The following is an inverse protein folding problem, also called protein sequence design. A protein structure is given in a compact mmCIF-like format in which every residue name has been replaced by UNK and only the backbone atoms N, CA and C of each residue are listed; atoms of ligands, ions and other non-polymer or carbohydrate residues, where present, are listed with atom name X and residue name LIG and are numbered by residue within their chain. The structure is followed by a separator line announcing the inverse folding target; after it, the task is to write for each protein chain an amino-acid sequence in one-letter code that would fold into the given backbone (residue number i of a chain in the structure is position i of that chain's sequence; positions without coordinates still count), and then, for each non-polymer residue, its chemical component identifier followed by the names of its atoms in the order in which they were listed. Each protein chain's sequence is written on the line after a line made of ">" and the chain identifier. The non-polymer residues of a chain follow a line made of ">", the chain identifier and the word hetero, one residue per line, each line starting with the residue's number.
data_IF_522573335937
#
_entry.id   IF_522573335937
#
_cell.length_a   1.000
_cell.length_b   1.000
_cell.length_c   1.000
_cell.angle_alpha   90.00
_cell.angle_beta   90.00
_cell.angle_gamma   90.00
#
_symmetry.space_group_name_H-M   'P 1'
#
loop_
_entity.id
_entity.type
_entity.pdbx_description
1 polymer ?
#
# COMPACT_ATOMS: atom_id res chain seq x y z
N UNK A 1 6.21 -6.73 13.00
CA UNK A 1 7.04 -6.12 12.73
C UNK A 1 7.77 -6.55 10.87
N UNK A 2 8.56 -6.03 10.41
CA UNK A 2 9.06 -6.59 9.29
C UNK A 2 10.55 -5.57 9.13
N UNK A 3 11.58 -6.73 8.82
CA UNK A 3 12.95 -5.80 8.14
C UNK A 3 12.87 -6.47 7.07
N UNK A 4 13.56 -5.44 6.27
CA UNK A 4 14.12 -5.92 4.98
C UNK A 4 15.37 -5.39 4.29
N UNK A 5 16.61 -6.02 4.01
CA UNK A 5 17.89 -5.37 3.20
C UNK A 5 18.19 -5.70 1.88
N UNK A 6 17.80 -5.37 1.04
CA UNK A 6 16.94 -6.10 -0.44
C UNK A 6 18.34 -5.52 -1.03
N UNK A 7 19.04 -4.22 -1.47
CA UNK A 7 20.12 -3.79 -2.11
C UNK A 7 21.10 -4.01 -2.20
N UNK A 8 21.43 -5.51 -2.57
CA UNK A 8 22.17 -5.94 -3.12
C UNK A 8 22.42 -6.41 -4.89
N UNK A 9 23.42 -6.03 -5.07
CA UNK A 9 23.95 -6.24 -6.97
C UNK A 9 23.28 -7.41 -7.41
N UNK A 10 23.19 -8.62 -6.44
CA UNK A 10 22.33 -9.39 -7.03
C UNK A 10 20.87 -8.98 -7.47
N UNK A 11 20.14 -8.71 -6.52
CA UNK A 11 18.76 -8.51 -6.17
C UNK A 11 18.50 -7.87 -7.29
N UNK A 12 19.31 -5.86 -7.50
CA UNK A 12 19.09 -5.13 -8.38
C UNK A 12 19.03 -5.61 -9.54
N UNK A 13 19.88 -6.37 -10.05
CA UNK A 13 20.33 -7.16 -11.59
C UNK A 13 18.87 -7.76 -11.87
N UNK A 14 18.37 -8.93 -10.59
CA UNK A 14 17.40 -9.52 -11.06
C UNK A 14 16.02 -8.69 -11.26
N UNK A 15 15.29 -7.41 -10.63
CA UNK A 15 14.24 -6.68 -10.67
C UNK A 15 14.82 -5.36 -12.04
N UNK A 16 16.12 -5.58 -12.23
CA UNK A 16 16.56 -4.83 -13.79
C UNK A 16 16.10 -6.08 -14.81
N UNK A 17 16.25 -6.91 -14.44
CA UNK A 17 16.10 -8.09 -15.78
C UNK A 17 15.42 -8.58 -16.12
N UNK A 18 13.81 -8.08 -14.68
CA UNK A 18 12.34 -7.83 -15.01
C UNK A 18 12.22 -7.22 -15.75
N UNK A 19 12.63 -6.13 -15.87
CA UNK A 19 12.12 -4.85 -16.84
C UNK A 19 11.04 -3.89 -16.19
N UNK A 20 11.20 -4.13 -14.68
CA UNK A 20 10.71 -3.60 -13.69
C UNK A 20 11.04 -2.51 -12.72
N UNK A 21 12.68 -2.15 -12.48
CA UNK A 21 13.42 -1.30 -12.14
C UNK A 21 13.08 -0.25 -12.94
N UNK A 22 12.88 0.96 -12.39
CA UNK A 22 13.28 2.72 -12.78
C UNK A 22 14.44 2.98 -13.64
N UNK A 23 14.54 3.39 -14.76
CA UNK A 23 15.23 4.44 -14.76
C UNK A 23 15.21 5.84 -15.44
N UNK A 24 13.76 6.19 -14.40
CA UNK A 24 13.65 7.40 -14.20
C UNK A 24 15.00 8.37 -13.29
N UNK A 25 15.04 9.80 -13.37
CA UNK A 25 15.88 10.64 -12.99
C UNK A 25 15.90 10.66 -11.66
N UNK A 26 16.48 11.73 -10.99
CA UNK A 26 15.58 12.44 -9.15
C UNK A 26 14.84 13.55 -9.79
N UNK A 27 14.09 13.63 -9.25
CA UNK A 27 14.10 14.04 -7.68
C UNK A 27 12.89 12.79 -7.40
N UNK A 28 11.99 12.14 -8.18
CA UNK A 28 11.31 11.12 -8.20
C UNK A 28 11.49 9.92 -9.20
N UNK A 29 12.32 8.79 -8.71
CA UNK A 29 12.42 8.18 -9.83
C UNK A 29 11.28 6.58 -9.43
N UNK A 30 11.04 6.85 -8.59
CA UNK A 30 9.55 5.71 -8.13
C UNK A 30 8.50 6.34 -7.96
N UNK A 31 7.58 6.05 -8.66
CA UNK A 31 6.11 6.80 -9.34
C UNK A 31 5.13 6.04 -8.72
N UNK A 32 4.80 5.56 -7.54
CA UNK A 32 3.53 4.76 -7.69
C UNK A 32 2.53 5.69 -7.49
N UNK A 33 1.15 5.08 -7.99
CA UNK A 33 -0.19 6.06 -8.26
C UNK A 33 0.10 6.80 -9.67
N UNK A 34 1.31 6.92 -10.67
CA UNK A 34 1.33 7.68 -11.47
C UNK A 34 0.73 7.09 -12.77
N UNK A 35 -0.79 7.42 -12.69
CA UNK A 35 -1.19 7.06 -13.62
C UNK A 35 -0.96 6.81 -15.49
N UNK A 36 -0.17 8.15 -15.29
CA UNK A 36 0.15 8.60 -17.06
C UNK A 36 1.80 7.74 -17.25
N UNK A 37 2.13 7.47 -16.02
CA UNK A 37 3.76 7.07 -16.27
C UNK A 37 4.06 5.84 -17.66
N UNK A 38 5.10 5.96 -18.54
CA UNK A 38 5.26 5.31 -20.00
C UNK A 38 5.82 4.41 -19.47
N UNK A 39 6.76 3.94 -18.38
CA UNK A 39 7.71 2.58 -17.75
C UNK A 39 7.07 2.42 -16.75
N UNK A 40 8.07 1.22 -16.36
CA UNK A 40 8.09 0.94 -14.45
C UNK A 40 9.13 1.43 -14.62
N UNK A 41 8.67 2.29 -12.75
CA UNK A 41 9.12 3.10 -11.89
C UNK A 41 9.50 2.05 -10.44
N UNK A 42 9.98 1.23 -10.29
CA UNK A 42 9.60 0.65 -8.92
C UNK A 42 11.40 0.33 -8.81
N UNK A 43 11.63 1.63 -7.50
CA UNK A 43 13.35 1.24 -7.21
C UNK A 43 12.90 0.61 -5.79
N UNK A 44 13.87 -0.31 -5.48
CA UNK A 44 14.25 -1.20 -4.01
C UNK A 44 14.66 -0.09 -3.10
N UNK A 45 14.14 -0.28 -1.93
CA UNK A 45 14.42 0.34 -0.54
C UNK A 45 14.56 -0.44 0.44
N UNK A 46 15.76 -0.42 1.58
CA UNK A 46 15.68 -0.84 2.94
C UNK A 46 15.05 -0.16 3.89
N UNK A 47 14.59 -1.00 5.04
CA UNK A 47 14.08 -0.70 6.19
C UNK A 47 13.32 -1.62 7.02
N UNK A 48 12.87 -1.36 8.11
CA UNK A 48 12.86 -1.82 8.90
C UNK A 48 11.21 -1.22 10.13
N UNK A 49 10.65 -1.59 10.81
CA UNK A 49 9.31 -1.21 11.46
C UNK A 49 9.09 -2.67 12.47
N UNK A 50 8.65 -2.56 13.79
CA UNK A 50 8.28 -3.34 14.52
C UNK A 50 7.30 -2.59 15.61
N UNK A 51 6.14 -2.97 16.08
CA UNK A 51 5.35 -2.62 16.63
C UNK A 51 4.89 -4.11 17.93
N UNK A 52 4.39 -3.28 19.01
CA UNK A 52 4.02 -4.35 20.28
C UNK A 52 2.36 -4.26 19.57
N UNK A 53 2.23 -5.39 19.74
CA UNK A 53 0.61 -5.54 19.41
C UNK A 53 0.32 -6.35 21.03
N UNK A 54 -1.31 -5.87 21.09
CA UNK A 54 -1.67 -5.97 22.45
C UNK A 54 -3.21 -6.37 22.20
N UNK A 55 -4.02 -7.43 22.92
CA UNK A 55 -5.43 -7.76 22.55
C UNK A 55 -6.17 -7.14 23.40
N UNK A 56 -6.07 -6.32 24.51
CA UNK A 56 -6.54 -5.22 25.52
C UNK A 56 -6.33 -3.99 25.02
N UNK A 57 -7.69 -3.02 24.20
CA UNK A 57 -7.36 -1.90 24.27
C UNK A 57 -6.92 -1.12 25.60
N UNK A 58 -6.10 -0.38 25.49
CA UNK A 58 -5.38 0.61 25.82
C UNK A 58 -5.42 2.15 25.85
N UNK A 59 -5.73 3.27 26.23
CA UNK A 59 -5.72 4.45 26.18
C UNK A 59 -4.82 5.10 25.66
N UNK A 60 -2.86 4.48 25.90
CA UNK A 60 -1.75 5.07 25.29
C UNK A 60 -1.81 4.29 24.04
N UNK A 61 -2.75 3.76 23.41
CA UNK A 61 -2.86 2.75 22.19
C UNK A 61 -2.24 3.75 21.38
N UNK A 62 -1.29 3.85 20.23
CA UNK A 62 -0.83 4.72 19.06
C UNK A 62 -2.46 4.60 18.13
N UNK A 63 -2.95 3.34 17.80
CA UNK A 63 -4.19 3.19 16.63
C UNK A 63 -4.41 1.90 17.29
N UNK A 64 -5.43 1.11 16.87
CA UNK A 64 -6.48 0.03 16.93
C UNK A 64 -6.45 -0.74 15.47
N UNK A 65 -6.28 -1.67 15.23
CA UNK A 65 -6.46 -2.95 14.06
C UNK A 65 -7.70 -3.39 14.38
N UNK A 66 -8.64 -2.81 13.46
CA UNK A 66 -10.11 -2.86 13.59
C UNK A 66 -10.20 -4.05 12.36
N UNK A 67 -10.14 -3.96 11.49
CA UNK A 67 -9.95 -5.07 10.55
C UNK A 67 -9.40 -5.61 9.64
N UNK A 68 -8.89 -7.04 9.59
CA UNK A 68 -7.99 -7.58 8.80
C UNK A 68 -9.04 -8.54 7.53
N UNK A 69 -7.86 -8.19 6.21
CA UNK A 69 -8.81 -9.43 5.43
C UNK A 69 -7.75 -9.74 4.37
N UNK A 70 -7.40 -11.11 3.58
CA UNK A 70 -6.67 -11.85 3.36
C UNK A 70 -7.09 -12.64 2.08
N UNK A 71 -6.47 -12.47 0.88
CA UNK A 71 -6.82 -13.60 -0.25
C UNK A 71 -5.86 -13.98 -1.08
N UNK A 72 -5.77 -15.09 -1.27
CA UNK A 72 -5.11 -15.61 -2.22
C UNK A 72 -5.82 -15.29 -3.97
N UNK A 73 -4.92 -15.17 -5.02
CA UNK A 73 -5.67 -15.42 -6.45
C UNK A 73 -4.93 -16.89 -6.94
N UNK A 74 -5.66 -17.83 -7.54
CA UNK A 74 -4.94 -18.42 -8.64
C UNK A 74 -3.84 -17.34 -9.52
N UNK A 75 -3.12 -17.38 -9.88
CA UNK A 75 -2.08 -17.18 -11.24
C UNK A 75 -1.61 -18.15 -12.56
N UNK A 76 -2.45 -17.45 -13.56
CA UNK A 76 -1.73 -17.79 -14.51
C UNK A 76 -0.14 -18.29 -14.85
N UNK A 77 0.65 -16.53 -14.69
CA UNK A 77 1.89 -16.74 -14.22
C UNK A 77 2.12 -16.21 -12.55
N UNK A 78 3.42 -16.56 -11.91
CA UNK A 78 3.96 -16.31 -11.05
C UNK A 78 4.42 -14.84 -10.74
N UNK A 79 4.16 -14.08 -11.62
CA UNK A 79 4.55 -12.27 -11.28
C UNK A 79 3.19 -11.42 -11.74
N UNK A 80 1.92 -12.50 -12.00
CA UNK A 80 0.96 -10.90 -12.28
C UNK A 80 -0.28 -11.13 -11.77
N UNK A 81 -0.56 -10.12 -10.90
CA UNK A 81 -2.01 -10.25 -10.64
C UNK A 81 -3.10 -9.98 -11.89
N UNK A 82 -4.12 -10.49 -11.55
CA UNK A 82 -5.17 -9.83 -12.48
C UNK A 82 -5.49 -8.87 -13.20
N UNK A 83 -5.61 -7.96 -13.94
CA UNK A 83 -6.02 -6.28 -14.17
C UNK A 83 -6.90 -6.17 -13.40
N UNK A 84 -8.08 -6.53 -13.12
CA UNK A 84 -9.34 -6.30 -12.03
C UNK A 84 -8.73 -6.71 -10.62
N UNK A 85 -7.41 -7.40 -10.34
CA UNK A 85 -6.76 -7.29 -8.71
C UNK A 85 -7.46 -8.01 -8.02
N UNK A 86 -8.79 -8.60 -8.57
CA UNK A 86 -9.37 -10.07 -7.64
C UNK A 86 -8.83 -10.35 -5.93
N UNK A 87 -7.91 -10.42 -6.15
CA UNK A 87 -6.77 -10.70 -4.93
C UNK A 87 -7.51 -9.53 -3.72
N UNK A 88 -7.34 -8.49 -4.22
CA UNK A 88 -7.55 -7.25 -3.48
C UNK A 88 -8.55 -7.10 -3.13
N UNK A 89 -9.18 -7.15 -3.98
CA UNK A 89 -11.01 -7.02 -4.02
C UNK A 89 -11.34 -7.69 -2.87
N UNK A 90 -10.93 -9.11 -2.84
CA UNK A 90 -11.56 -10.02 -1.99
C UNK A 90 -10.95 -9.18 -0.52
N UNK A 91 -9.68 -9.52 -0.32
CA UNK A 91 -8.83 -8.84 1.20
C UNK A 91 -9.47 -7.26 1.40
N UNK A 92 -9.76 -6.34 0.39
CA UNK A 92 -10.62 -5.27 1.10
C UNK A 92 -12.19 -5.19 1.50
N UNK A 93 -12.91 -6.58 0.80
CA UNK A 93 -14.24 -6.20 1.48
C UNK A 93 -13.77 -7.18 2.48
N UNK A 94 -13.55 -8.33 2.73
CA UNK A 94 -13.04 -9.08 4.04
C UNK A 94 -12.63 -8.00 5.03
N UNK A 95 -11.63 -7.77 4.71
CA UNK A 95 -11.35 -6.09 6.20
C UNK A 95 -12.36 -5.41 6.80
N UNK A 96 -12.94 -4.99 5.57
CA UNK A 96 -14.45 -3.69 5.63
C UNK A 96 -15.41 -4.93 6.04
N UNK A 97 -15.96 -6.14 6.02
CA UNK A 97 -16.39 -6.97 6.97
C UNK A 97 -16.02 -7.02 8.14
N UNK A 98 -14.99 -7.40 8.53
CA UNK A 98 -14.19 -7.69 9.77
C UNK A 98 -14.49 -6.40 10.85
N UNK A 99 -14.41 -5.07 10.17
CA UNK A 99 -14.54 -3.65 10.94
C UNK A 99 -16.36 -3.37 10.80
N UNK A 100 -16.91 -3.72 10.55
CA UNK A 100 -18.38 -3.46 10.08
C UNK A 100 -18.60 -2.48 9.27
N UNK A 101 -17.74 -2.67 8.17
CA UNK A 101 -18.09 -1.17 7.21
C UNK A 101 -17.70 0.05 7.28
N UNK A 102 -16.45 0.58 8.03
CA UNK A 102 -16.34 1.88 8.37
C UNK A 102 -16.22 2.49 7.16
N UNK A 103 -16.48 4.31 6.75
CA UNK A 103 -16.03 4.75 6.00
C UNK A 103 -14.52 4.60 6.59
N UNK A 104 -13.98 4.44 4.98
CA UNK A 104 -12.56 4.74 4.80
C UNK A 104 -11.77 5.97 4.76
N UNK A 105 -11.12 7.03 4.94
CA UNK A 105 -10.65 8.39 4.72
C UNK A 105 -9.82 8.22 3.80
N UNK A 106 -8.33 6.75 4.14
CA UNK A 106 -6.81 6.95 3.38
C UNK A 106 -7.09 5.21 2.75
N UNK A 107 -6.13 5.26 1.79
CA UNK A 107 -5.79 3.98 1.46
C UNK A 107 -4.57 4.28 1.17
N UNK A 108 -3.42 3.54 2.09
CA UNK A 108 -1.90 3.09 1.84
C UNK A 108 -1.63 2.21 0.94
N UNK A 109 -1.66 2.22 -0.24
CA UNK A 109 -1.78 1.60 -1.35
C UNK A 109 -0.46 0.27 -1.15
N UNK A 110 -0.41 -0.33 -1.77
CA UNK A 110 0.82 -1.79 -2.14
C UNK A 110 1.44 -0.96 -3.92
N UNK A 111 0.82 -0.11 -4.10
CA UNK A 111 1.44 0.22 -5.62
C UNK A 111 3.22 0.29 -5.59
N UNK A 112 3.72 -0.74 -6.10
CA UNK A 112 4.99 -0.40 -6.30
C UNK A 112 5.68 0.68 -7.65
N UNK A 113 5.09 1.03 -8.21
CA UNK A 113 5.37 1.57 -9.10
C UNK A 113 5.50 1.25 -10.98
N UNK A 114 4.67 -0.13 -10.52
CA UNK A 114 4.47 -0.84 -12.25
C UNK A 114 3.49 -0.46 -12.51
N UNK A 115 3.29 -0.62 -14.02
CA UNK A 115 2.75 -0.43 -14.98
C UNK A 115 0.94 -1.42 -14.51
N UNK A 116 1.42 -2.40 -14.74
CA UNK A 116 0.55 -3.25 -14.07
C UNK A 116 -0.10 -3.28 -13.27
N UNK A 117 0.38 -3.33 -12.19
CA UNK A 117 0.50 -3.81 -10.50
C UNK A 117 -0.24 -2.44 -10.07
N UNK A 118 0.12 -1.50 -10.31
CA UNK A 118 -0.64 0.16 -9.83
C UNK A 118 -1.78 -0.01 -10.59
N UNK A 119 -2.02 0.16 -12.09
CA UNK A 119 -3.53 -0.19 -12.64
C UNK A 119 -4.38 -1.20 -11.88
N UNK A 120 -3.90 -2.51 -12.01
CA UNK A 120 -4.80 -3.64 -10.63
C UNK A 120 -5.31 -3.10 -10.13
N UNK A 121 -4.45 -2.56 -8.60
CA UNK A 121 -4.96 -1.74 -7.67
C UNK A 121 -5.82 -1.29 -7.99
N UNK A 122 -5.45 -0.18 -8.77
CA UNK A 122 -6.38 1.16 -8.38
C UNK A 122 -7.63 0.10 -8.99
N UNK A 123 -7.93 -0.41 -10.00
CA UNK A 123 -9.39 -1.19 -10.78
C UNK A 123 -9.72 -1.73 -9.41
N UNK A 124 -9.34 -2.22 -8.47
CA UNK A 124 -9.63 -3.22 -7.50
C UNK A 124 -10.24 -2.26 -6.33
N UNK A 125 -9.10 -1.16 -5.98
CA UNK A 125 -9.97 -0.03 -4.97
C UNK A 125 -11.50 0.69 -5.83
N UNK A 126 -11.41 0.98 -6.95
CA UNK A 126 -12.89 1.74 -7.78
C UNK A 126 -13.41 0.61 -7.86
N UNK A 127 -13.54 -0.97 -8.02
CA UNK A 127 -14.30 -2.07 -7.63
C UNK A 127 -14.96 -2.11 -6.65
N UNK A 128 -14.30 -1.90 -5.41
CA UNK A 128 -15.12 -2.34 -4.13
C UNK A 128 -15.20 -0.41 -3.49
N UNK A 129 -14.50 0.32 -3.24
CA UNK A 129 -15.28 1.77 -2.98
C UNK A 129 -16.02 2.50 -4.00
N UNK A 130 -16.33 2.03 -5.36
CA UNK A 130 -17.49 2.94 -6.53
C UNK A 130 -17.16 4.68 -6.67
N UNK A 131 -18.35 4.75 -5.81
CA UNK A 131 -18.25 6.57 -5.67
C UNK A 131 -17.43 7.00 -4.36
N UNK A 132 -17.26 6.34 -3.52
CA UNK A 132 -16.95 6.70 -2.13
C UNK A 132 -15.71 6.46 -2.18
N UNK A 133 -14.91 6.84 -2.93
CA UNK A 133 -13.63 6.82 -3.00
C UNK A 133 -12.90 7.70 -1.71
N UNK A 134 -11.76 6.46 -1.12
CA UNK A 134 -10.62 7.12 -0.05
C UNK A 134 -9.70 7.67 -0.78
N UNK A 135 -9.38 8.82 -0.11
CA UNK A 135 -7.60 9.40 -0.61
C UNK A 135 -6.78 8.39 -0.80
N UNK A 136 -5.94 8.71 -1.80
CA UNK A 136 -5.09 7.74 -2.13
C UNK A 136 -3.48 8.17 -1.82
N UNK A 137 -3.10 7.00 -1.24
CA UNK A 137 -1.11 7.42 -0.91
C UNK A 137 -0.46 6.17 -0.89
N UNK A 138 0.84 6.62 -0.60
CA UNK A 138 1.85 5.46 -0.81
C UNK A 138 3.02 6.58 -0.31
N UNK A 139 4.28 5.27 0.22
CA UNK A 139 5.40 5.99 1.21
C UNK A 139 6.48 5.47 -0.08
N UNK A 140 6.33 4.23 -0.88
CA UNK A 140 7.52 3.96 -1.82
C UNK A 140 7.98 4.97 -2.66
N UNK A 141 7.39 5.98 -2.91
CA UNK A 141 8.20 7.15 -3.60
C UNK A 141 9.22 7.73 -2.37
N UNK A 142 9.44 7.79 -1.71
CA UNK A 142 10.18 8.14 -0.30
C UNK A 142 11.52 7.52 -0.34
N UNK A 143 10.80 6.03 0.18
CA UNK A 143 12.32 4.96 0.74
C UNK A 143 12.52 3.55 -0.27
N UNK A 144 11.21 3.66 -1.44
CA UNK A 144 11.48 2.51 -2.31
C UNK A 144 10.99 1.26 -2.10
N UNK A 145 10.62 0.36 -3.11
CA UNK A 145 10.00 -1.12 -2.04
C UNK A 145 10.82 -1.78 -1.74
N UNK A 146 10.72 -2.10 -0.03
CA UNK A 146 11.53 -2.52 0.97
C UNK A 146 11.06 -4.19 1.41
N UNK A 147 10.31 -4.70 -0.12
CA UNK A 147 9.48 -6.04 0.15
C UNK A 147 9.06 -6.62 1.28
N UNK A 148 9.36 -7.12 1.91
CA UNK A 148 9.07 -7.77 3.38
C UNK A 148 8.73 -6.58 4.78
N UNK A 149 9.41 -5.24 4.44
CA UNK A 149 9.42 -4.77 5.23
C UNK A 149 7.76 -3.45 5.10
N UNK A 150 7.63 -3.95 3.88
CA UNK A 150 6.72 -2.79 3.25
C UNK A 150 5.63 -2.44 4.11
N UNK A 151 5.24 -3.61 4.41
CA UNK A 151 3.37 -3.86 5.31
C UNK A 151 3.64 -2.43 6.26
N UNK A 152 4.82 -3.42 7.18
CA UNK A 152 5.25 -2.49 8.49
C UNK A 152 5.30 -1.31 8.57
N UNK A 153 5.97 -0.64 7.22
CA UNK A 153 6.41 1.07 6.86
C UNK A 153 5.23 1.74 6.53
N UNK A 154 3.95 1.26 5.91
CA UNK A 154 2.67 1.72 5.39
C UNK A 154 2.02 1.55 7.01
N UNK A 155 1.99 0.39 7.84
CA UNK A 155 1.40 0.73 9.10
C UNK A 155 1.83 1.90 9.76
N UNK A 156 2.97 2.12 10.07
CA UNK A 156 4.03 3.39 10.64
C UNK A 156 3.52 4.69 9.83
N UNK A 157 3.58 4.52 8.23
CA UNK A 157 2.91 5.86 7.93
C UNK A 157 1.40 6.19 8.22
N UNK A 158 0.72 4.79 8.37
CA UNK A 158 -1.01 4.67 8.66
C UNK A 158 -1.21 5.80 10.33
N UNK A 159 -0.42 5.28 11.78
CA UNK A 159 -0.41 5.41 12.51
C UNK A 159 0.14 6.86 12.80
N UNK A 160 0.98 7.48 12.12
CA UNK A 160 1.52 8.43 11.98
C UNK A 160 0.51 9.95 11.33
N UNK A 161 -0.12 9.07 10.33
CA UNK A 161 -1.57 9.60 9.97
C UNK A 161 -2.45 10.25 10.83
N UNK A 162 -2.74 8.63 11.62
CA UNK A 162 -4.32 8.83 12.79
C UNK A 162 -3.84 9.81 13.48
N UNK A 163 -2.72 10.10 14.27
CA UNK A 163 -1.93 10.37 15.43
C UNK A 163 -1.86 12.37 15.19
N UNK A 164 -1.70 12.34 13.86
CA UNK A 164 -1.61 14.15 13.14
C UNK A 164 -2.76 14.74 13.09
N UNK A 165 -3.57 13.81 12.35
CA UNK A 165 -4.92 14.01 11.42
C UNK A 165 -3.83 14.79 10.23
N UNK A 166 -2.83 14.50 9.70
CA UNK A 166 -2.40 14.98 8.42
C UNK A 166 -1.84 13.93 7.19
N UNK A 167 -2.92 14.44 6.23
CA UNK A 167 -2.50 13.48 5.38
C UNK A 167 -1.50 13.67 4.23
N UNK A 168 -0.45 12.39 4.02
CA UNK A 168 0.61 12.41 3.45
C UNK A 168 0.23 12.06 2.17
N UNK A 169 0.23 13.16 1.17
CA UNK A 169 -0.05 12.94 -0.16
C UNK A 169 0.98 12.65 -1.21
N UNK A 170 0.98 12.59 -2.17
CA UNK A 170 2.36 11.86 -3.49
C UNK A 170 2.72 13.44 -3.84
N UNK A 171 3.91 13.85 -3.83
CA UNK A 171 4.20 14.77 -4.37
C UNK A 171 3.77 15.41 -5.53
N UNK A 172 4.13 14.64 -6.75
CA UNK A 172 3.92 14.71 -8.09
C UNK A 172 2.62 14.38 -8.53
N UNK A 173 1.87 13.92 -7.47
CA UNK A 173 0.01 14.43 -7.99
C UNK A 173 -0.46 15.23 -7.18
N UNK A 174 -1.34 15.43 -7.94
CA UNK A 174 -2.28 16.96 -7.54
C UNK A 174 -3.06 16.54 -6.56
N UNK A 175 -3.06 17.76 -5.39
CA UNK A 175 -3.62 17.38 -3.89
C UNK A 175 -4.86 17.36 -4.27
N UNK A 176 -5.66 16.40 -3.30
CA UNK A 176 -7.04 16.27 -3.10
C UNK A 176 -8.08 17.67 -3.23
N UNK A 177 -8.79 17.65 -4.08
CA UNK A 177 -9.86 18.74 -3.82
C UNK A 177 -10.55 19.13 -2.10
N UNK A 178 -10.81 18.11 -1.79
CA UNK A 178 -11.14 18.31 -0.13
C UNK A 178 -10.19 17.14 0.59
N UNK A 179 -10.03 17.61 1.97
CA UNK A 179 -9.33 17.13 3.06
C UNK A 179 -10.21 16.74 3.96
N UNK A 180 -10.36 15.16 4.69
CA UNK A 180 -10.92 15.26 6.02
C UNK A 180 -10.60 16.27 7.08
N UNK A 181 -11.21 16.81 7.62
CA UNK A 181 -10.85 17.45 9.17
C UNK A 181 -10.01 16.56 10.22
N UNK A 182 -10.69 15.13 10.01
CA UNK A 182 -9.77 13.87 11.05
C UNK A 182 -9.64 12.74 10.05
N UNK A 183 -8.91 11.95 10.42
CA UNK A 183 -8.67 10.78 9.80
C UNK A 183 -9.32 9.76 10.94
N UNK A 184 -10.33 8.87 10.68
CA UNK A 184 -10.55 7.85 11.83
C UNK A 184 -10.45 6.67 11.45
N UNK A 185 -10.23 6.38 10.12
CA UNK A 185 -9.97 5.01 9.43
C UNK A 185 -8.90 5.06 8.02
N UNK A 186 -8.16 4.25 8.62
CA UNK A 186 -6.93 4.12 7.80
C UNK A 186 -6.91 2.43 7.14
N UNK A 187 -7.18 2.88 5.73
CA UNK A 187 -6.52 0.59 5.28
C UNK A 187 -5.66 0.97 4.36
N UNK A 188 -4.27 -0.08 4.52
CA UNK A 188 -3.34 -0.44 3.83
C UNK A 188 -3.53 -1.71 3.08
N UNK A 189 -3.09 -1.98 2.16
CA UNK A 189 -3.29 -2.88 1.29
C UNK A 189 -1.65 -3.58 1.18
N UNK A 190 -1.42 -4.90 0.80
CA UNK A 190 0.08 -5.59 1.11
C UNK A 190 -0.41 -6.57 -0.18
N UNK A 191 0.32 -6.92 -1.08
CA UNK A 191 0.71 -7.94 -2.10
C UNK A 191 1.78 -8.39 -1.99
N UNK A 192 1.97 -9.92 -1.77
CA UNK A 192 2.95 -10.57 -1.96
C UNK A 192 3.03 -11.47 -3.60
N UNK A 193 4.23 -12.02 -3.71
CA UNK A 193 4.40 -12.66 -4.71
C UNK A 193 3.67 -14.19 -4.60
N UNK A 194 3.17 -14.68 -5.54
CA UNK A 194 2.29 -15.71 -5.89
C UNK A 194 0.27 -15.65 -5.45
N UNK A 195 0.31 -14.12 -5.86
CA UNK A 195 -1.04 -13.56 -5.62
C UNK A 195 -1.52 -13.62 -4.27
N UNK A 196 -0.98 -13.44 -3.16
CA UNK A 196 -1.40 -13.15 -1.84
C UNK A 196 -1.88 -11.41 -2.14
N UNK A 197 -2.53 -11.30 -0.89
CA UNK A 197 -3.43 -10.07 -0.79
C UNK A 197 -3.58 -9.75 0.50
N UNK A 198 -3.25 -8.92 1.46
CA UNK A 198 -3.77 -8.73 2.61
C UNK A 198 -4.02 -7.08 2.79
N UNK A 199 -5.48 -6.88 3.43
CA UNK A 199 -5.37 -5.40 3.79
C UNK A 199 -5.79 -5.43 4.89
N UNK A 200 -5.66 -4.17 5.89
CA UNK A 200 -5.36 -4.07 7.20
C UNK A 200 -6.10 -2.80 7.54
N UNK A 201 -7.42 -2.72 8.61
CA UNK A 201 -7.51 -0.92 8.30
C UNK A 201 -7.29 -0.71 10.17
N UNK A 202 -6.93 0.57 10.40
CA UNK A 202 -6.62 1.03 11.06
C UNK A 202 -7.01 1.90 11.48
N UNK A 203 -7.57 2.18 13.02
CA UNK A 203 -8.61 3.06 13.49
C UNK A 203 -7.66 4.41 14.93
N UNK A 204 -7.77 5.59 14.57
CA UNK A 204 -7.09 6.49 15.49
C UNK A 204 -7.79 6.14 17.06
#
# INVERSE_FOLDING_TARGET
>A
GGSEAPLTPFTIAQVKALKIYSSLPLPYPCRPLDMNKKQNTMVLGEGAACFGLEAEAREEALAYIVGIGSAKQTLTHSLSLSAEGYCLQEAMQRALQSAGFPRIDVIITHATGTIKGDIAETNAIGAVFGAEMPLLTNNKWQHGHTYGASGALSLAMAIEMLQTDCFKGVPYLAAPAQMPEKLEYIMLNAVGFGGNAISIICQA
#
